data_IF_819672348401
#
_entry.id   IF_819672348401
#
_cell.length_a   1.000
_cell.length_b   1.000
_cell.length_c   1.000
_cell.angle_alpha   90.00
_cell.angle_beta   90.00
_cell.angle_gamma   90.00
#
_symmetry.space_group_name_H-M   'P 1'
#
loop_
_entity.id
_entity.type
_entity.pdbx_description
1 polymer ?
#
# COMPACT_ATOMS: atom_id res chain seq x y z
N UNK A 1 8.83 -4.26 6.89
CA UNK A 1 8.78 -5.69 5.75
C UNK A 1 7.40 -6.49 6.01
N UNK A 2 7.09 -6.06 4.99
CA UNK A 2 5.66 -7.13 5.46
C UNK A 2 5.47 -8.24 5.30
N UNK A 3 5.38 -9.40 6.08
CA UNK A 3 5.25 -10.58 5.91
C UNK A 3 4.75 -11.63 4.53
N UNK A 4 5.49 -11.64 3.72
CA UNK A 4 5.13 -12.17 2.60
C UNK A 4 4.08 -13.97 3.04
N UNK A 5 3.27 -13.55 3.10
CA UNK A 5 2.09 -14.89 4.04
C UNK A 5 2.39 -15.54 2.66
N UNK A 6 2.94 -16.94 3.00
CA UNK A 6 3.25 -17.61 1.49
C UNK A 6 2.02 -18.76 1.18
N UNK A 7 0.86 -18.41 1.78
CA UNK A 7 -0.40 -19.29 1.78
C UNK A 7 -0.86 -18.88 1.00
N UNK A 8 -0.53 -17.79 -0.10
CA UNK A 8 -1.10 -17.93 -1.52
C UNK A 8 -0.08 -17.90 -2.80
N UNK A 9 1.26 -18.44 -2.57
CA UNK A 9 2.06 -18.40 -3.52
C UNK A 9 1.57 -19.68 -4.39
N UNK A 10 1.67 -19.42 -5.66
CA UNK A 10 1.77 -20.69 -6.61
C UNK A 10 2.85 -21.21 -6.99
N UNK A 11 4.15 -20.44 -6.13
CA UNK A 11 5.65 -20.50 -6.62
C UNK A 11 5.89 -20.47 -8.36
N UNK A 12 6.27 -21.70 -8.20
CA UNK A 12 7.14 -21.84 -10.14
C UNK A 12 6.23 -21.88 -10.52
N UNK A 13 4.50 -22.35 -10.18
CA UNK A 13 3.09 -22.11 -11.35
C UNK A 13 2.80 -21.05 -12.01
N UNK A 14 2.74 -19.91 -10.43
CA UNK A 14 2.54 -18.45 -10.57
C UNK A 14 2.79 -17.94 -12.24
N UNK A 15 4.05 -18.06 -12.71
CA UNK A 15 4.82 -17.56 -13.74
C UNK A 15 3.85 -17.73 -14.89
N UNK A 16 4.26 -19.27 -15.56
CA UNK A 16 3.03 -19.38 -16.30
C UNK A 16 1.88 -19.14 -16.46
N UNK A 17 1.09 -19.42 -15.21
CA UNK A 17 -0.57 -18.65 -15.60
C UNK A 17 -0.63 -17.05 -15.63
N UNK A 18 0.39 -16.18 -15.22
CA UNK A 18 0.96 -14.71 -15.97
C UNK A 18 0.95 -14.73 -17.25
N UNK A 19 1.76 -15.44 -18.04
CA UNK A 19 1.99 -15.53 -19.35
C UNK A 19 0.44 -16.02 -20.10
N UNK A 20 0.25 -17.25 -19.30
CA UNK A 20 -1.14 -17.43 -20.38
C UNK A 20 -2.28 -16.51 -20.00
N UNK A 21 -2.38 -15.48 -19.08
CA UNK A 21 -3.25 -14.42 -18.99
C UNK A 21 -2.87 -13.06 -19.87
N UNK A 22 -1.95 -12.88 -20.07
CA UNK A 22 -1.30 -11.71 -20.80
C UNK A 22 -1.57 -12.30 -21.89
N UNK A 23 -1.66 -13.40 -22.11
CA UNK A 23 -1.76 -13.86 -24.01
C UNK A 23 -3.01 -13.96 -24.10
N UNK A 24 -3.90 -14.64 -23.49
CA UNK A 24 -5.29 -14.18 -23.64
C UNK A 24 -6.01 -13.06 -23.73
N UNK A 25 -5.48 -12.21 -22.78
CA UNK A 25 -5.64 -10.45 -22.78
C UNK A 25 -5.51 -10.07 -23.68
N UNK A 26 -4.47 -10.74 -24.70
CA UNK A 26 -3.48 -9.75 -25.96
C UNK A 26 -4.25 -10.21 -27.40
N UNK A 27 -5.03 -11.73 -27.08
CA UNK A 27 -6.13 -12.27 -28.09
C UNK A 27 -7.42 -11.63 -27.83
N UNK A 28 -8.11 -11.03 -26.85
CA UNK A 28 -8.94 -10.79 -26.55
C UNK A 28 -9.37 -9.34 -27.51
N UNK A 29 -7.95 -8.22 -27.12
CA UNK A 29 -8.28 -7.30 -27.40
C UNK A 29 -7.78 -7.15 -29.29
N UNK A 30 -7.32 -8.23 -29.87
CA UNK A 30 -7.05 -8.45 -31.32
C UNK A 30 -8.45 -8.89 -31.82
N UNK A 31 -9.16 -9.71 -31.54
CA UNK A 31 -10.51 -10.36 -31.67
C UNK A 31 -11.67 -9.28 -31.25
N UNK A 32 -11.29 -8.57 -30.33
CA UNK A 32 -12.64 -6.96 -30.37
C UNK A 32 -12.08 -6.08 -31.69
N UNK A 33 -11.14 -5.88 -32.11
CA UNK A 33 -10.59 -5.11 -33.37
C UNK A 33 -11.20 -5.92 -34.71
N UNK A 34 -12.14 -7.03 -34.66
CA UNK A 34 -12.37 -7.93 -35.98
C UNK A 34 -14.00 -7.15 -36.01
N UNK A 35 -14.37 -7.21 -37.39
CA UNK A 35 -15.53 -6.51 -37.70
C UNK A 35 -16.62 -7.50 -37.67
N UNK A 36 -17.37 -7.45 -37.14
CA UNK A 36 -18.81 -8.51 -36.49
C UNK A 36 -19.52 -8.68 -37.59
N UNK A 37 -19.57 -7.75 -38.88
CA UNK A 37 -20.42 -7.39 -40.01
C UNK A 37 -19.61 -7.12 -40.98
N UNK A 38 -20.33 -7.74 -41.95
CA UNK A 38 -19.63 -6.67 -43.45
C UNK A 38 -21.35 -6.48 -44.08
N UNK A 39 -20.74 -4.79 -44.93
CA UNK A 39 -19.72 -3.85 -44.79
C UNK A 39 -19.78 -3.71 -43.92
N UNK A 40 -18.66 -2.89 -43.50
CA UNK A 40 -17.83 -1.91 -42.55
C UNK A 40 -18.16 -0.88 -43.23
N UNK A 41 -18.96 -0.43 -41.89
CA UNK A 41 -19.40 1.34 -42.24
C UNK A 41 -19.33 2.04 -41.30
N UNK A 42 -19.35 3.52 -40.70
CA UNK A 42 -19.28 3.95 -39.78
C UNK A 42 -20.53 3.45 -38.83
N UNK A 43 -21.43 3.34 -38.99
CA UNK A 43 -22.58 2.86 -38.65
C UNK A 43 -22.37 0.91 -37.78
N UNK A 44 -21.71 0.39 -38.44
CA UNK A 44 -22.08 -0.73 -38.29
C UNK A 44 -20.42 -1.39 -37.41
N UNK A 45 -19.33 -0.37 -37.48
CA UNK A 45 -18.36 -0.80 -36.87
C UNK A 45 -18.49 -1.20 -34.88
N UNK A 46 -17.85 -2.23 -34.39
CA UNK A 46 -17.58 -1.93 -33.25
C UNK A 46 -16.97 -0.84 -32.21
N UNK A 47 -17.68 0.11 -31.79
CA UNK A 47 -17.25 1.04 -31.00
C UNK A 47 -16.55 0.34 -30.07
N UNK A 48 -16.86 -1.03 -28.94
CA UNK A 48 -16.15 -0.63 -27.78
C UNK A 48 -14.83 -0.74 -27.68
N UNK A 49 -14.08 -0.99 -28.87
CA UNK A 49 -12.47 -1.41 -28.37
C UNK A 49 -11.98 0.36 -28.62
N UNK A 50 -12.78 0.96 -29.20
CA UNK A 50 -12.07 2.50 -29.29
C UNK A 50 -12.70 2.92 -27.97
N UNK A 51 -13.68 3.03 -27.07
CA UNK A 51 -14.15 3.46 -26.31
C UNK A 51 -13.39 2.91 -25.13
N UNK A 52 -13.05 1.76 -24.69
CA UNK A 52 -12.14 0.67 -23.73
C UNK A 52 -10.70 1.62 -24.68
N UNK A 53 -10.15 1.58 -25.32
CA UNK A 53 -8.80 2.20 -25.59
C UNK A 53 -8.58 3.61 -24.91
N UNK A 54 -9.52 4.54 -25.46
CA UNK A 54 -10.19 6.07 -25.12
C UNK A 54 -10.07 6.05 -23.27
N UNK A 55 -10.61 5.29 -22.62
CA UNK A 55 -10.80 5.47 -21.15
C UNK A 55 -9.40 4.83 -20.50
N UNK A 56 -8.38 3.79 -21.17
CA UNK A 56 -7.32 3.17 -20.49
C UNK A 56 -6.59 4.52 -20.54
N UNK A 57 -6.69 4.80 -21.56
CA UNK A 57 -6.03 6.11 -21.77
C UNK A 57 -6.54 7.63 -21.05
N UNK A 58 -7.41 7.45 -20.31
CA UNK A 58 -7.65 8.11 -19.33
C UNK A 58 -7.26 8.18 -17.93
N UNK A 59 -6.89 6.95 -17.83
CA UNK A 59 -6.81 6.50 -16.56
C UNK A 59 -5.06 6.90 -16.68
N UNK A 60 -4.16 6.10 -17.36
CA UNK A 60 -3.01 6.27 -18.01
C UNK A 60 -2.82 7.82 -17.44
N UNK A 61 -3.54 8.97 -17.71
CA UNK A 61 -3.28 10.18 -18.16
C UNK A 61 -3.37 10.79 -16.69
N UNK A 62 -4.67 10.27 -15.49
CA UNK A 62 -4.81 10.67 -14.56
C UNK A 62 -3.66 10.01 -13.51
N UNK A 63 -3.05 9.05 -14.21
CA UNK A 63 -2.27 8.10 -12.94
C UNK A 63 -0.70 9.07 -13.50
N UNK A 64 -0.32 9.58 -14.32
CA UNK A 64 0.71 10.50 -14.79
C UNK A 64 0.71 11.70 -14.16
N UNK A 65 -0.42 12.88 -14.16
CA UNK A 65 -0.67 13.53 -13.29
C UNK A 65 -0.58 13.72 -12.08
N UNK A 66 -1.73 12.83 -11.66
CA UNK A 66 -1.74 13.07 -10.20
C UNK A 66 -1.47 11.51 -9.16
N UNK A 67 -1.73 10.33 -10.11
CA UNK A 67 -1.16 9.68 -9.09
C UNK A 67 0.50 9.27 -8.64
N UNK A 68 0.88 9.63 -9.27
CA UNK A 68 2.50 9.45 -9.40
C UNK A 68 2.79 10.59 -8.06
N UNK A 69 1.97 11.35 -7.94
CA UNK A 69 3.00 12.19 -6.62
C UNK A 69 1.58 12.52 -5.57
N UNK A 70 0.40 12.10 -5.61
CA UNK A 70 0.05 11.38 -4.21
C UNK A 70 0.10 10.18 -4.34
N UNK A 71 0.47 8.71 -4.04
CA UNK A 71 0.87 8.18 -3.95
C UNK A 71 2.83 8.15 -3.29
N UNK A 72 2.56 8.18 -1.98
CA UNK A 72 3.60 7.92 -1.25
C UNK A 72 3.40 6.41 -0.56
N UNK A 73 4.53 5.19 -1.27
CA UNK A 73 4.61 4.30 -0.70
C UNK A 73 4.55 4.26 0.83
N UNK A 74 3.78 3.68 1.79
CA UNK A 74 4.37 3.84 3.03
C UNK A 74 6.08 3.51 3.41
N UNK A 75 7.09 4.08 2.64
CA UNK A 75 8.48 3.92 3.37
C UNK A 75 8.47 3.91 4.83
N UNK A 76 8.56 2.86 5.37
CA UNK A 76 8.96 2.17 6.77
C UNK A 76 8.49 3.16 7.75
N UNK A 77 7.68 3.68 8.23
CA UNK A 77 7.43 4.81 9.02
C UNK A 77 8.36 4.49 10.45
N UNK A 78 9.68 5.40 10.68
CA UNK A 78 10.60 5.54 11.54
C UNK A 78 10.04 4.79 12.28
N UNK A 79 10.17 3.16 12.81
CA UNK A 79 10.19 3.34 14.23
C UNK A 79 10.56 3.19 15.09
N UNK A 80 11.82 4.37 14.83
CA UNK A 80 12.79 5.01 15.79
C UNK A 80 11.72 5.95 16.66
N UNK A 81 11.00 6.63 15.91
CA UNK A 81 9.94 8.06 16.57
C UNK A 81 8.95 6.92 18.05
N UNK A 82 8.30 5.87 17.59
CA UNK A 82 7.77 5.46 18.64
C UNK A 82 8.95 4.69 19.61
N UNK A 83 9.76 4.34 19.43
CA UNK A 83 10.69 3.99 20.74
C UNK A 83 11.16 5.02 21.18
N UNK A 84 11.48 6.11 20.84
CA UNK A 84 12.46 7.39 21.71
C UNK A 84 10.80 7.72 23.05
N UNK A 85 10.05 7.84 22.16
CA UNK A 85 8.52 7.99 23.02
C UNK A 85 8.14 6.92 24.43
N UNK A 86 8.55 5.94 24.25
CA UNK A 86 8.58 4.86 24.99
C UNK A 86 9.52 4.90 25.95
N UNK A 87 10.69 5.20 25.45
CA UNK A 87 11.81 5.89 26.23
C UNK A 87 11.71 6.54 26.94
N UNK A 88 10.96 7.60 26.65
CA UNK A 88 11.01 8.76 27.25
C UNK A 88 10.08 9.03 28.35
N UNK A 89 9.05 7.62 28.06
CA UNK A 89 7.90 7.80 29.13
C UNK A 89 8.66 6.48 30.47
N UNK A 90 9.30 5.73 30.43
CA UNK A 90 9.87 5.08 31.32
C UNK A 90 10.80 5.92 32.09
N UNK A 91 11.69 6.80 31.48
CA UNK A 91 12.62 7.52 32.59
C UNK A 91 11.77 8.42 33.18
N UNK A 92 10.05 8.96 32.88
CA UNK A 92 9.83 9.94 33.73
C UNK A 92 9.13 9.17 34.62
N UNK A 93 8.87 8.09 34.92
CA UNK A 93 8.02 7.24 35.52
C UNK A 93 9.12 6.75 36.76
N UNK A 94 10.54 6.32 36.17
CA UNK A 94 11.33 6.37 37.48
C UNK A 94 11.77 7.53 38.01
N UNK A 95 12.18 8.73 37.53
CA UNK A 95 12.32 9.66 38.42
C UNK A 95 10.94 9.91 39.44
N UNK A 96 9.71 9.78 39.02
CA UNK A 96 8.47 10.20 39.73
C UNK A 96 8.54 9.25 40.72
N UNK A 97 8.84 8.24 40.62
CA UNK A 97 9.14 7.27 42.07
C UNK A 97 10.28 7.29 43.24
N UNK A 98 11.56 8.19 42.43
CA UNK A 98 12.56 7.98 43.49
C UNK A 98 12.36 9.67 44.15
N UNK A 99 11.62 10.55 43.73
CA UNK A 99 11.24 11.54 43.99
C UNK A 99 9.91 11.20 45.06
N UNK A 100 9.03 10.33 45.01
CA UNK A 100 8.24 9.70 46.17
C UNK A 100 9.17 9.35 47.11
N UNK A 101 10.19 8.19 46.66
CA UNK A 101 11.02 7.68 47.69
C UNK A 101 11.61 8.77 48.77
N UNK A 102 12.09 9.72 47.95
CA UNK A 102 12.97 10.58 48.64
C UNK A 102 12.02 11.40 49.48
N UNK A 103 11.05 12.19 49.34
CA UNK A 103 9.92 12.76 50.05
C UNK A 103 9.48 12.32 51.63
N UNK A 104 9.57 10.07 50.87
CA UNK A 104 8.78 9.63 52.55
C UNK A 104 10.23 9.67 52.80
N UNK A 105 11.12 9.49 52.41
CA UNK A 105 12.38 9.39 53.33
C UNK A 105 12.90 10.76 54.66
N UNK A 106 12.60 11.80 53.56
CA UNK A 106 12.59 13.09 54.75
C UNK A 106 11.45 13.11 55.53
N UNK A 107 10.65 12.55 55.23
CA UNK A 107 9.23 13.05 56.02
C UNK A 107 9.43 11.71 57.60
N UNK A 108 10.18 10.88 57.05
CA UNK A 108 10.65 9.58 57.95
C UNK A 108 11.42 10.02 59.12
N UNK A 109 12.32 11.05 58.55
CA UNK A 109 13.74 11.60 59.19
C UNK A 109 13.20 12.59 60.32
N UNK A 110 12.29 13.92 59.36
CA UNK A 110 11.68 14.93 60.19
C UNK A 110 10.84 14.33 61.82
N UNK A 111 10.09 13.00 61.49
CA UNK A 111 9.02 12.67 62.10
C UNK A 111 9.83 12.05 63.53
N UNK A 112 11.39 11.85 63.77
CA UNK A 112 11.94 11.32 64.71
C UNK A 112 12.94 11.98 65.11
N UNK A 113 12.50 13.11 64.96
CA UNK A 113 13.49 14.71 65.64
C UNK A 113 12.32 15.40 66.67
#
# INVERSE_FOLDING_TARGET
MLHASPRWDFGVWSNPVYIVAILYSVLVIIVAFIPQTHPVTADTMNYTVLIMTCLAVAMIAGWLFEGRSKFSPLRNVDIDSDVQVIEGLEEAIEQCDQDKRQKAHVIAHDQTA
#
